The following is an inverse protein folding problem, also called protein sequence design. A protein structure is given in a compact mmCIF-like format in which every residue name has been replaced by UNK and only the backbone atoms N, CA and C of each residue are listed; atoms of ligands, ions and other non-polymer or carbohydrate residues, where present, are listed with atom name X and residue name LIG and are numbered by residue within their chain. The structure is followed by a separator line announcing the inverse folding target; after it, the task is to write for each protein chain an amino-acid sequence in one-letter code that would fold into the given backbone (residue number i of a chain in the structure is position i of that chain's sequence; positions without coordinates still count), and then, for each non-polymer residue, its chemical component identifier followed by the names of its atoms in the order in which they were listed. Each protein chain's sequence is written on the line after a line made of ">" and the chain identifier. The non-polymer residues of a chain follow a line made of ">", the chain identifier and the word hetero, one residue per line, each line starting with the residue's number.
data_IF_355044616653
#
_entry.id   IF_355044616653
#
_cell.length_a   1.000
_cell.length_b   1.000
_cell.length_c   1.000
_cell.angle_alpha   90.00
_cell.angle_beta   90.00
_cell.angle_gamma   90.00
#
_symmetry.space_group_name_H-M   'P 1'
#
loop_
_entity.id
_entity.type
_entity.pdbx_description
1 polymer ?
#
# COMPACT_ATOMS: atom_id res chain seq x y z
N UNK A 1 -48.43 -13.85 -17.31
CA UNK A 1 -49.57 -12.91 -16.59
C UNK A 1 -48.84 -13.67 -14.84
N UNK A 2 -47.95 -14.01 -14.11
CA UNK A 2 -47.53 -12.12 -14.28
C UNK A 2 -45.78 -13.89 -13.40
N UNK A 3 -44.92 -13.16 -14.00
CA UNK A 3 -43.76 -12.39 -13.99
C UNK A 3 -44.16 -11.17 -12.60
N UNK A 4 -43.50 -11.83 -11.25
CA UNK A 4 -43.06 -11.03 -10.51
C UNK A 4 -41.86 -11.79 -9.46
N UNK A 5 -40.48 -12.13 -9.86
CA UNK A 5 -39.49 -12.22 -9.47
C UNK A 5 -38.47 -11.18 -9.35
N UNK A 6 -38.89 -9.69 -8.41
CA UNK A 6 -38.06 -8.74 -8.35
C UNK A 6 -37.21 -9.52 -7.27
N UNK A 7 -35.87 -10.09 -7.48
CA UNK A 7 -34.98 -10.21 -6.91
C UNK A 7 -33.87 -9.46 -7.41
N UNK A 8 -33.99 -8.68 -6.63
CA UNK A 8 -33.20 -7.54 -6.55
C UNK A 8 -31.80 -7.66 -6.22
N UNK A 9 -30.64 -7.85 -7.09
CA UNK A 9 -29.68 -8.74 -7.48
C UNK A 9 -28.96 -7.19 -7.83
N UNK A 10 -28.36 -6.86 -6.09
CA UNK A 10 -27.59 -6.11 -5.34
C UNK A 10 -26.36 -5.90 -6.26
N UNK A 11 -26.32 -4.94 -6.85
CA UNK A 11 -24.74 -4.53 -7.39
C UNK A 11 -23.58 -4.75 -6.95
N UNK A 12 -23.37 -5.74 -6.42
CA UNK A 12 -21.92 -5.39 -5.57
C UNK A 12 -20.73 -5.34 -6.91
N UNK A 13 -20.01 -4.03 -6.31
CA UNK A 13 -18.82 -3.75 -7.43
C UNK A 13 -17.78 -4.38 -6.33
N UNK A 14 -16.55 -4.73 -6.96
CA UNK A 14 -15.68 -5.81 -6.55
C UNK A 14 -13.93 -4.96 -6.92
N UNK A 15 -13.57 -4.74 -6.15
CA UNK A 15 -12.17 -4.00 -6.56
C UNK A 15 -11.25 -5.46 -6.31
N UNK A 16 -10.94 -5.29 -7.85
CA UNK A 16 -9.64 -5.90 -8.56
C UNK A 16 -8.34 -5.58 -8.14
N UNK A 17 -6.96 -6.33 -8.15
CA UNK A 17 -5.44 -5.75 -8.12
C UNK A 17 -5.13 -6.68 -9.62
N UNK A 18 -5.11 -6.26 -10.59
CA UNK A 18 -4.32 -6.36 -12.17
C UNK A 18 -2.61 -6.20 -11.83
N UNK A 19 -1.87 -7.09 -11.39
CA UNK A 19 -0.63 -6.87 -11.32
C UNK A 19 0.05 -6.44 -12.78
N UNK A 20 1.03 -6.04 -12.83
CA UNK A 20 1.78 -5.48 -14.29
C UNK A 20 2.82 -7.20 -14.08
N UNK A 21 2.96 -7.62 -15.33
CA UNK A 21 4.05 -8.46 -15.92
C UNK A 21 5.06 -8.44 -14.87
N UNK A 22 5.95 -9.30 -14.68
CA UNK A 22 7.17 -8.95 -13.74
C UNK A 22 8.50 -10.50 -14.58
N UNK A 23 9.86 -9.73 -14.60
CA UNK A 23 10.79 -10.72 -14.91
C UNK A 23 11.50 -10.75 -13.71
N UNK A 24 11.84 -12.05 -13.75
CA UNK A 24 12.72 -12.43 -12.20
C UNK A 24 14.09 -13.19 -12.45
N UNK A 25 15.01 -12.90 -12.13
CA UNK A 25 16.31 -13.52 -12.19
C UNK A 25 16.17 -14.66 -11.41
N UNK A 26 16.46 -16.09 -11.91
CA UNK A 26 15.93 -17.39 -11.15
C UNK A 26 17.70 -17.23 -10.11
N UNK A 27 18.17 -16.65 -10.17
CA UNK A 27 19.75 -16.68 -9.73
C UNK A 27 20.08 -15.17 -9.77
N UNK A 28 20.78 -14.18 -8.72
CA UNK A 28 20.82 -12.74 -8.94
C UNK A 28 21.89 -12.78 -7.47
N UNK A 29 22.79 -11.77 -7.39
CA UNK A 29 23.75 -11.63 -6.43
C UNK A 29 23.82 -10.06 -6.19
N UNK A 30 22.74 -9.44 -6.89
CA UNK A 30 22.97 -7.94 -6.58
C UNK A 30 22.16 -8.03 -5.21
N UNK A 31 22.10 -6.98 -4.35
CA UNK A 31 21.20 -6.17 -3.30
C UNK A 31 19.79 -5.92 -3.67
N UNK A 32 19.72 -5.91 -4.91
CA UNK A 32 18.10 -5.80 -5.91
C UNK A 32 17.32 -6.97 -5.36
N UNK A 33 18.04 -7.93 -5.59
CA UNK A 33 17.07 -9.76 -5.93
C UNK A 33 16.32 -9.67 -4.58
N UNK A 34 16.38 -8.73 -2.94
CA UNK A 34 15.80 -8.59 -1.59
C UNK A 34 14.83 -7.92 -1.77
N UNK A 35 14.64 -7.18 -2.51
CA UNK A 35 13.83 -6.53 -2.93
C UNK A 35 12.55 -6.46 -4.23
N UNK A 36 11.85 -7.23 -4.11
CA UNK A 36 10.72 -7.13 -4.81
C UNK A 36 9.82 -5.99 -4.96
N UNK A 37 9.36 -5.02 -6.06
CA UNK A 37 8.75 -4.66 -6.62
C UNK A 37 7.18 -5.28 -6.79
N UNK A 38 6.15 -4.49 -6.56
CA UNK A 38 4.69 -4.71 -6.89
C UNK A 38 4.20 -3.95 -7.75
N UNK A 39 3.74 -3.93 -9.08
CA UNK A 39 2.95 -3.02 -9.23
C UNK A 39 1.85 -3.27 -10.24
N UNK A 40 0.61 -2.01 -10.71
CA UNK A 40 -0.53 -2.22 -11.31
C UNK A 40 -1.36 -1.84 -11.13
N UNK A 41 -2.47 -2.09 -11.66
CA UNK A 41 -3.74 -1.51 -12.02
C UNK A 41 -4.72 -1.67 -10.64
N UNK A 42 -5.83 -0.78 -10.16
CA UNK A 42 -6.76 -0.91 -9.73
C UNK A 42 -8.00 -1.12 -10.45
N UNK A 43 -8.62 -2.37 -10.11
CA UNK A 43 -9.70 -2.30 -11.57
C UNK A 43 -11.12 -2.39 -10.33
N UNK A 44 -11.99 -2.46 -10.99
CA UNK A 44 -13.80 -2.66 -10.87
C UNK A 44 -14.29 -3.30 -11.64
N UNK A 45 -14.94 -4.12 -11.10
CA UNK A 45 -15.80 -5.37 -11.41
C UNK A 45 -17.50 -4.92 -11.05
N UNK A 46 -17.67 -4.43 -12.16
CA UNK A 46 -19.45 -4.23 -12.21
C UNK A 46 -20.34 -5.56 -12.14
N UNK A 47 -21.34 -5.81 -11.43
CA UNK A 47 -21.65 -7.19 -10.83
C UNK A 47 -22.61 -8.49 -12.58
N UNK A 48 -22.22 -7.29 -13.51
CA UNK A 48 -21.96 -7.92 -14.90
C UNK A 48 -20.83 -8.95 -15.20
N UNK A 49 -20.89 -10.42 -15.52
CA UNK A 49 -19.91 -11.12 -16.10
C UNK A 49 -19.23 -11.07 -16.83
N UNK A 50 -19.71 -10.08 -18.07
CA UNK A 50 -19.69 -9.94 -19.34
C UNK A 50 -18.75 -8.71 -19.88
N UNK A 51 -18.39 -7.53 -18.84
CA UNK A 51 -18.24 -6.19 -19.14
C UNK A 51 -16.36 -6.58 -18.81
N UNK A 52 -16.02 -5.85 -18.94
CA UNK A 52 -14.37 -6.19 -19.02
C UNK A 52 -13.80 -5.20 -17.83
N UNK A 53 -13.14 -5.48 -16.65
CA UNK A 53 -12.99 -4.53 -15.65
C UNK A 53 -12.47 -2.75 -15.73
N UNK A 54 -13.17 -2.26 -15.06
CA UNK A 54 -13.03 -1.01 -15.18
C UNK A 54 -11.62 -0.58 -14.68
N UNK A 55 -10.50 -0.17 -15.43
CA UNK A 55 -9.44 0.36 -14.78
C UNK A 55 -9.54 1.89 -13.57
N UNK A 56 -9.78 1.65 -12.07
CA UNK A 56 -9.75 2.90 -11.59
C UNK A 56 -8.42 3.64 -10.81
N UNK A 57 -7.32 2.98 -10.97
CA UNK A 57 -6.18 3.56 -10.24
C UNK A 57 -4.78 2.62 -10.51
N UNK A 58 -3.71 3.09 -9.72
CA UNK A 58 -2.53 1.99 -9.86
C UNK A 58 -2.40 2.16 -8.47
N UNK A 59 -1.48 1.21 -7.87
CA UNK A 59 -0.70 0.73 -7.26
C UNK A 59 0.83 0.39 -6.81
N UNK A 60 1.53 0.75 -6.06
CA UNK A 60 2.73 0.40 -6.21
C UNK A 60 3.13 -0.24 -4.64
N UNK A 61 3.88 -1.33 -4.62
CA UNK A 61 4.90 -1.83 -3.47
C UNK A 61 5.80 -2.43 -3.29
N UNK A 62 6.42 -2.57 -2.29
CA UNK A 62 7.85 -3.06 -2.44
C UNK A 62 7.62 -4.59 -1.09
N UNK A 63 8.74 -5.46 -1.18
CA UNK A 63 8.41 -6.31 -0.19
C UNK A 63 10.10 -6.59 -0.26
N UNK A 64 10.41 -6.39 1.21
CA UNK A 64 12.04 -6.20 1.75
C UNK A 64 11.70 -7.84 2.20
N UNK A 65 12.79 -8.22 1.79
CA UNK A 65 13.57 -9.98 2.37
C UNK A 65 14.50 -9.47 2.76
N UNK A 66 14.47 -9.16 4.27
CA UNK A 66 15.84 -8.79 5.14
C UNK A 66 16.36 -10.04 5.80
N UNK A 67 15.71 -10.73 6.13
CA UNK A 67 15.78 -12.12 6.50
C UNK A 67 16.63 -12.83 5.35
N UNK A 68 16.44 -12.86 4.09
CA UNK A 68 17.16 -13.53 2.66
C UNK A 68 18.20 -12.69 2.91
N UNK A 69 17.84 -11.51 3.17
CA UNK A 69 19.74 -10.35 2.87
C UNK A 69 20.56 -10.94 4.21
N UNK A 70 20.21 -11.25 5.22
CA UNK A 70 21.09 -11.44 6.21
C UNK A 70 21.65 -12.96 6.32
N UNK A 71 20.49 -14.24 6.16
CA UNK A 71 21.06 -15.29 5.78
C UNK A 71 21.89 -15.15 4.26
N UNK A 72 21.95 -14.90 3.66
CA UNK A 72 23.22 -14.40 2.06
C UNK A 72 24.45 -13.31 2.68
N UNK A 73 24.45 -12.73 3.49
CA UNK A 73 25.64 -11.79 4.06
C UNK A 73 25.19 -10.06 3.62
N UNK A 74 24.53 -9.90 2.51
CA UNK A 74 24.06 -9.01 2.13
C UNK A 74 23.43 -7.96 2.99
N UNK A 75 24.00 -6.72 2.86
CA UNK A 75 23.58 -5.45 3.82
C UNK A 75 21.93 -4.76 3.91
N UNK A 76 21.19 -5.12 4.70
CA UNK A 76 20.40 -4.40 5.03
C UNK A 76 20.14 -2.92 4.17
N UNK A 77 21.08 -2.14 4.29
CA UNK A 77 21.20 -0.81 4.09
C UNK A 77 21.43 -0.83 2.32
N UNK A 78 22.62 -1.69 1.90
CA UNK A 78 22.32 -2.03 0.38
C UNK A 78 20.89 -2.36 -0.26
N UNK A 79 19.79 -2.98 -0.14
CA UNK A 79 18.70 -3.72 -0.62
C UNK A 79 17.77 -2.31 -0.22
N UNK A 80 17.71 -1.64 0.65
CA UNK A 80 17.17 -0.38 0.77
C UNK A 80 17.51 0.93 0.14
N UNK A 81 19.03 1.11 -0.29
CA UNK A 81 19.57 1.45 -1.28
C UNK A 81 19.29 1.71 -2.89
N UNK A 82 18.90 0.79 -2.79
CA UNK A 82 18.47 0.28 -4.41
C UNK A 82 17.72 0.90 -5.06
N UNK A 83 16.79 1.56 -4.45
CA UNK A 83 15.81 2.87 -4.67
C UNK A 83 15.71 3.87 -3.52
N UNK A 84 15.29 5.32 -4.47
CA UNK A 84 15.14 6.35 -3.57
C UNK A 84 14.19 6.28 -3.14
N UNK A 85 13.18 5.49 -3.27
CA UNK A 85 11.75 5.67 -2.47
C UNK A 85 11.53 4.29 -0.87
N UNK A 86 12.85 3.62 -1.16
CA UNK A 86 12.84 2.34 0.59
C UNK A 86 14.01 2.66 0.93
N UNK A 87 14.99 4.10 0.84
CA UNK A 87 15.94 4.20 1.56
C UNK A 87 15.58 4.99 3.05
N UNK A 88 14.76 5.51 2.82
CA UNK A 88 13.98 6.24 4.06
C UNK A 88 13.47 5.16 4.95
N UNK A 89 13.16 3.44 4.75
CA UNK A 89 13.00 2.57 5.43
C UNK A 89 13.68 2.35 6.07
N UNK A 90 14.93 2.55 6.01
CA UNK A 90 16.17 1.94 6.96
C UNK A 90 15.88 2.43 8.40
N UNK A 91 15.48 3.49 8.64
CA UNK A 91 15.14 4.03 10.00
C UNK A 91 14.01 3.68 11.31
N UNK A 92 13.42 2.27 10.40
CA UNK A 92 12.70 1.08 11.04
C UNK A 92 13.20 0.30 11.98
N UNK A 93 14.85 -0.06 11.31
CA UNK A 93 15.97 -1.33 11.51
C UNK A 93 16.78 -0.44 12.79
N UNK A 94 17.01 -1.11 13.51
CA UNK A 94 18.22 -1.32 14.26
C UNK A 94 19.33 -1.52 13.71
N UNK A 95 20.19 -0.38 13.86
CA UNK A 95 21.78 -0.50 13.02
C UNK A 95 22.56 -1.84 13.33
N UNK A 96 22.70 -2.55 12.04
CA UNK A 96 23.61 -3.55 11.88
C UNK A 96 22.77 -4.91 12.68
N UNK A 97 21.41 -4.79 13.27
CA UNK A 97 20.73 -6.27 14.09
C UNK A 97 19.46 -6.57 13.25
N UNK A 98 19.78 -6.24 11.91
CA UNK A 98 18.27 -6.52 11.25
C UNK A 98 16.68 -6.88 12.31
N UNK A 99 16.64 -6.16 12.97
CA UNK A 99 15.50 -6.38 13.96
C UNK A 99 15.01 -5.00 13.81
N UNK A 100 13.48 -4.85 14.13
CA UNK A 100 12.84 -3.40 14.36
C UNK A 100 13.38 -2.77 15.58
N UNK A 101 13.35 -1.05 15.57
CA UNK A 101 13.67 -0.33 16.88
C UNK A 101 12.43 -0.11 18.02
N UNK A 102 12.80 -0.31 18.76
CA UNK A 102 11.81 0.34 19.94
C UNK A 102 10.49 1.04 19.85
N UNK A 103 10.57 1.92 18.87
CA UNK A 103 9.59 2.69 17.95
C UNK A 103 8.11 2.30 17.27
N UNK A 104 9.35 1.33 16.77
CA UNK A 104 8.23 0.30 16.30
C UNK A 104 8.17 -0.76 16.65
N UNK A 105 8.35 -1.53 17.21
CA UNK A 105 7.85 -1.99 18.51
C UNK A 105 6.62 -1.57 19.27
N UNK A 106 6.53 -0.37 19.74
CA UNK A 106 6.04 0.41 20.44
C UNK A 106 4.45 0.87 19.90
N UNK A 107 5.06 1.16 18.12
CA UNK A 107 3.47 1.12 17.48
C UNK A 107 3.00 0.18 16.79
N UNK A 108 3.67 -0.88 16.62
CA UNK A 108 2.85 -2.02 16.68
C UNK A 108 2.28 -3.02 17.73
N UNK A 109 2.81 -2.31 18.53
CA UNK A 109 2.20 -2.94 20.37
C UNK A 109 2.51 -4.30 20.24
N UNK A 110 3.67 -4.28 20.14
CA UNK A 110 4.49 -5.83 20.39
C UNK A 110 5.59 -5.41 21.37
N UNK A 111 5.88 -6.91 21.88
CA UNK A 111 7.21 -6.92 22.68
C UNK A 111 8.37 -7.14 21.98
N UNK A 112 8.20 -8.23 20.60
CA UNK A 112 8.77 -8.41 19.92
C UNK A 112 8.23 -9.04 18.66
N UNK A 113 9.09 -9.10 16.92
CA UNK A 113 8.70 -9.63 16.43
C UNK A 113 9.88 -10.24 15.37
N UNK A 114 9.25 -11.34 15.33
CA UNK A 114 10.62 -12.29 14.54
C UNK A 114 10.95 -12.00 13.07
N UNK A 115 9.86 -12.01 12.29
CA UNK A 115 10.04 -11.72 10.98
C UNK A 115 10.52 -10.04 10.79
N UNK A 116 11.54 -10.21 10.07
CA UNK A 116 12.30 -8.73 9.94
C UNK A 116 11.96 -8.30 8.56
N UNK A 117 11.18 -9.21 7.58
CA UNK A 117 10.33 -8.75 6.69
C UNK A 117 9.63 -7.41 6.63
N UNK A 118 9.59 -6.78 5.08
CA UNK A 118 8.82 -5.39 5.66
C UNK A 118 7.85 -5.32 4.16
N UNK A 119 6.68 -5.41 4.48
CA UNK A 119 5.81 -4.66 2.90
C UNK A 119 5.86 -3.67 3.33
N UNK A 120 6.11 -2.44 2.17
CA UNK A 120 5.86 -1.17 2.48
C UNK A 120 5.17 -1.19 1.01
N UNK A 121 3.79 -0.40 1.56
CA UNK A 121 2.69 0.11 0.64
C UNK A 121 3.31 1.38 0.03
N UNK A 122 3.53 1.43 -1.29
CA UNK A 122 4.36 2.81 -1.65
C UNK A 122 3.52 3.98 -2.08
N UNK A 123 2.51 3.67 -3.38
CA UNK A 123 1.59 4.10 -3.82
C UNK A 123 0.46 3.67 -4.14
N UNK A 124 -0.76 4.68 -3.78
CA UNK A 124 -1.81 3.75 -4.30
C UNK A 124 -2.39 4.91 -4.96
N UNK A 125 -3.09 5.25 -6.40
CA UNK A 125 -3.73 6.51 -6.52
C UNK A 125 -5.01 5.87 -7.36
N UNK A 126 -5.77 6.25 -6.80
CA UNK A 126 -7.80 6.44 -7.25
C UNK A 126 -8.12 6.95 -7.85
N UNK A 127 -8.45 7.21 -9.22
CA UNK A 127 -8.90 8.11 -10.41
C UNK A 127 -9.99 9.19 -9.97
N UNK A 128 -10.36 10.89 -9.91
CA UNK A 128 -11.40 11.29 -8.92
C UNK A 128 -12.61 10.94 -9.42
N UNK A 129 -13.19 10.32 -10.53
CA UNK A 129 -14.56 9.84 -10.35
C UNK A 129 -14.95 8.63 -9.56
N UNK A 130 -14.37 7.91 -9.01
CA UNK A 130 -13.97 6.84 -8.33
C UNK A 130 -13.82 6.95 -6.54
N UNK A 131 -13.15 8.19 -6.42
CA UNK A 131 -12.91 8.51 -4.82
C UNK A 131 -14.12 8.58 -3.55
N UNK A 132 -13.68 8.60 -3.10
CA UNK A 132 -14.83 8.43 -1.35
C UNK A 132 -15.68 7.31 -1.87
N UNK A 133 -15.21 6.42 -2.15
CA UNK A 133 -16.51 5.23 -2.57
C UNK A 133 -15.38 3.81 -1.58
N UNK A 134 -14.79 4.33 -1.12
CA UNK A 134 -14.04 2.89 -0.04
C UNK A 134 -12.92 2.39 -1.06
N UNK A 135 -13.00 2.29 -2.43
CA UNK A 135 -12.34 1.32 -3.10
C UNK A 135 -10.56 1.46 -2.66
N UNK A 136 -9.97 2.19 -2.45
CA UNK A 136 -8.76 2.68 -2.36
C UNK A 136 -8.81 1.84 -0.75
N UNK A 137 -9.47 2.05 0.40
CA UNK A 137 -9.05 1.06 1.37
C UNK A 137 -9.61 -0.56 1.07
N UNK A 138 -10.21 -0.90 0.25
CA UNK A 138 -10.33 -2.10 -0.38
C UNK A 138 -9.10 -2.59 -1.31
N UNK A 139 -8.81 -2.02 -2.19
CA UNK A 139 -7.41 -1.95 -2.38
C UNK A 139 -6.24 -2.27 -1.61
N UNK A 140 -6.20 -1.44 -0.69
CA UNK A 140 -4.96 -1.88 0.17
C UNK A 140 -5.11 -2.98 1.06
N UNK A 141 -6.31 -3.59 1.48
CA UNK A 141 -6.72 -4.51 1.72
C UNK A 141 -6.40 -5.57 0.73
N UNK A 142 -6.54 -5.80 -0.29
CA UNK A 142 -6.40 -6.90 -1.34
C UNK A 142 -4.33 -6.63 -1.36
N UNK A 143 -3.67 -5.47 -1.37
CA UNK A 143 -2.17 -5.21 -1.55
C UNK A 143 -2.01 -6.17 -0.15
N UNK A 144 -1.90 -5.65 1.03
CA UNK A 144 -1.71 -6.55 2.40
C UNK A 144 -2.20 -7.99 2.33
N UNK A 145 -3.51 -8.54 1.75
CA UNK A 145 -3.40 -9.63 1.52
C UNK A 145 -2.73 -10.84 0.80
N UNK A 146 -2.53 -9.98 -0.61
CA UNK A 146 -1.63 -10.81 -2.01
C UNK A 146 -0.47 -10.69 -1.24
N UNK A 147 0.45 -9.23 -1.04
CA UNK A 147 1.57 -8.97 -1.25
C UNK A 147 3.03 -9.52 0.68
N UNK A 148 1.92 -9.57 1.37
CA UNK A 148 2.36 -9.76 2.96
C UNK A 148 3.01 -10.74 3.30
N UNK A 149 2.93 -11.37 2.35
CA UNK A 149 3.20 -13.43 3.07
C UNK A 149 4.58 -13.35 3.46
N UNK A 150 5.30 -13.81 4.99
CA UNK A 150 6.28 -13.61 5.14
C UNK A 150 6.75 -12.36 5.54
N UNK A 151 5.79 -11.22 5.89
CA UNK A 151 6.19 -10.07 6.47
C UNK A 151 5.97 -9.73 7.63
N UNK A 152 6.59 -9.17 8.52
CA UNK A 152 6.31 -8.87 9.74
C UNK A 152 5.46 -7.90 10.44
N UNK A 153 5.94 -6.63 9.06
CA UNK A 153 4.96 -5.49 9.51
C UNK A 153 4.28 -5.22 7.80
N UNK A 154 3.69 -4.20 7.52
CA UNK A 154 2.98 -4.05 6.55
C UNK A 154 3.30 -2.08 7.15
N UNK A 155 4.19 -1.51 6.22
CA UNK A 155 4.35 0.23 6.60
C UNK A 155 4.25 1.10 5.23
N UNK A 156 4.29 2.15 5.45
CA UNK A 156 3.95 3.42 4.34
C UNK A 156 4.05 4.48 5.28
N UNK A 157 4.62 5.76 4.41
CA UNK A 157 4.41 6.61 4.02
C UNK A 157 3.33 7.98 3.95
N UNK A 158 2.66 8.27 4.78
CA UNK A 158 1.41 9.14 4.25
C UNK A 158 1.51 10.55 3.69
N UNK A 159 1.93 10.40 2.17
CA UNK A 159 2.14 11.76 1.99
C UNK A 159 1.56 11.90 1.07
N UNK A 160 0.74 13.54 0.80
CA UNK A 160 -0.18 13.82 0.31
C UNK A 160 0.70 14.04 -1.42
N UNK A 161 -0.38 13.11 -2.33
CA UNK A 161 0.54 13.26 -3.94
C UNK A 161 0.36 14.41 -4.09
N UNK A 162 -0.55 15.72 -3.74
CA UNK A 162 -0.42 17.00 -4.25
C UNK A 162 0.87 17.82 -3.85
N UNK A 163 1.41 17.24 -3.18
CA UNK A 163 2.87 17.80 -2.65
C UNK A 163 3.89 17.66 -3.54
N UNK A 164 3.63 16.51 -4.51
CA UNK A 164 4.53 15.75 -5.15
C UNK A 164 4.34 16.38 -6.25
N UNK A 165 3.05 17.18 -7.14
CA UNK A 165 2.90 17.80 -8.12
C UNK A 165 3.21 19.23 -8.26
N UNK A 166 3.67 19.99 -7.22
CA UNK A 166 4.83 21.12 -7.08
C UNK A 166 5.90 21.14 -7.68
N UNK A 167 6.89 20.12 -8.58
CA UNK A 167 7.22 19.61 -9.08
C UNK A 167 6.63 19.59 -11.03
N UNK A 168 5.85 19.11 -11.29
CA UNK A 168 4.84 18.81 -12.97
C UNK A 168 5.37 20.56 -13.32
N UNK A 169 5.70 19.86 -14.72
CA UNK A 169 5.72 20.81 -15.52
C UNK A 169 4.18 21.82 -15.96
N UNK A 170 3.58 23.07 -16.07
CA UNK A 170 2.24 23.48 -16.24
C UNK A 170 1.58 22.94 -17.31
N UNK A 171 2.31 22.05 -18.08
CA UNK A 171 1.18 22.01 -19.55
C UNK A 171 0.84 20.70 -19.08
N UNK A 172 0.88 20.19 -18.38
CA UNK A 172 0.55 18.13 -18.02
C UNK A 172 -0.80 18.28 -17.86
N UNK A 173 -1.61 17.35 -18.26
CA UNK A 173 -3.32 17.39 -18.09
C UNK A 173 -3.37 16.98 -16.46
N UNK A 174 -3.91 17.21 -15.66
CA UNK A 174 -4.41 17.26 -14.01
C UNK A 174 -4.97 16.33 -14.13
N UNK A 175 -5.05 14.81 -14.48
CA UNK A 175 -5.65 13.45 -14.48
C UNK A 175 -6.33 13.19 -13.13
N UNK A 176 -5.47 13.50 -12.18
CA UNK A 176 -5.85 13.29 -10.87
C UNK A 176 -6.71 14.30 -10.13
N UNK A 177 -6.72 15.34 -10.57
CA UNK A 177 -7.38 16.20 -10.02
C UNK A 177 -6.58 17.14 -8.86
N UNK A 178 -5.19 17.25 -8.59
CA UNK A 178 -4.40 17.12 -7.37
C UNK A 178 -4.63 18.93 -7.02
N UNK A 179 -4.75 19.44 -8.36
CA UNK A 179 -5.77 21.04 -7.54
C UNK A 179 -6.42 21.05 -7.28
N UNK A 180 -7.55 20.42 -7.03
CA UNK A 180 -8.56 20.09 -5.93
C UNK A 180 -8.13 19.70 -4.58
N UNK A 181 -7.12 19.18 -4.07
CA UNK A 181 -6.73 19.13 -3.10
C UNK A 181 -6.27 20.47 -2.12
N UNK A 182 -6.12 20.09 -0.77
CA UNK A 182 -5.89 21.26 -0.12
C UNK A 182 -4.31 21.22 0.08
N UNK A 183 -3.77 22.68 -0.11
CA UNK A 183 -2.47 23.33 -0.67
C UNK A 183 -1.75 23.28 0.91
N UNK A 184 -2.87 23.04 2.16
CA UNK A 184 -2.21 22.86 3.67
C UNK A 184 -1.94 21.56 3.83
N UNK A 185 -1.06 21.13 3.50
CA UNK A 185 0.19 20.13 4.06
C UNK A 185 -0.17 19.05 4.81
N UNK A 186 -0.10 19.92 6.17
CA UNK A 186 -0.15 19.69 7.46
C UNK A 186 -1.39 18.89 7.62
N UNK A 187 -2.49 19.66 7.33
CA UNK A 187 -4.33 18.99 7.38
C UNK A 187 -4.35 17.89 6.10
N UNK A 188 -3.96 18.10 5.07
CA UNK A 188 -4.30 16.87 4.09
C UNK A 188 -3.05 15.32 4.78
N UNK A 189 -1.85 15.86 5.16
CA UNK A 189 -1.18 14.69 5.78
C UNK A 189 -2.05 13.83 6.92
N UNK A 190 -2.50 14.59 7.77
CA UNK A 190 -3.44 14.65 9.29
C UNK A 190 -4.78 13.68 8.62
N UNK A 191 -5.44 14.56 7.30
CA UNK A 191 -6.32 13.45 7.17
C UNK A 191 -5.81 11.66 6.44
N UNK A 192 -4.73 11.80 5.52
CA UNK A 192 -4.77 10.42 5.25
C UNK A 192 -3.71 9.62 5.82
N UNK A 193 -3.37 9.90 7.57
CA UNK A 193 -3.11 9.27 8.68
C UNK A 193 -4.55 8.37 9.26
N UNK A 194 -5.20 9.59 9.35
CA UNK A 194 -7.03 8.97 9.37
C UNK A 194 -7.07 7.98 8.83
N UNK A 195 -7.35 8.39 7.61
CA UNK A 195 -8.11 7.43 6.44
C UNK A 195 -7.26 6.00 6.86
N UNK A 196 -5.54 5.81 6.77
CA UNK A 196 -4.89 4.38 7.09
C UNK A 196 -4.65 4.48 8.41
N UNK A 197 -5.32 4.82 9.00
CA UNK A 197 -5.93 4.25 10.85
C UNK A 197 -6.81 3.75 10.47
N UNK A 198 -7.79 3.59 9.78
CA UNK A 198 -8.63 2.73 9.57
C UNK A 198 -8.99 1.22 9.45
N UNK A 199 -7.34 1.02 8.90
CA UNK A 199 -6.79 -0.11 8.77
C UNK A 199 -5.97 -0.44 9.79
N UNK A 200 -5.67 0.13 10.65
CA UNK A 200 -5.43 -0.34 12.01
C UNK A 200 -3.53 0.49 12.27
N UNK A 201 -3.30 0.41 11.18
CA UNK A 201 -1.90 1.52 10.80
C UNK A 201 -1.58 2.54 11.92
N UNK A 202 -0.72 2.67 12.61
CA UNK A 202 0.15 3.32 13.61
C UNK A 202 1.15 4.53 13.29
N UNK A 203 1.16 5.65 13.68
CA UNK A 203 2.47 6.28 13.34
C UNK A 203 3.19 5.58 14.29
N UNK A 204 4.49 5.90 13.70
CA UNK A 204 5.88 5.26 14.57
C UNK A 204 6.53 6.27 15.01
N UNK A 205 6.54 6.82 16.50
CA UNK A 205 6.92 8.06 17.01
C UNK A 205 8.33 8.47 16.61
N UNK A 206 7.82 9.68 16.43
CA UNK A 206 9.25 10.56 15.24
C UNK A 206 9.98 10.12 14.17
N UNK A 207 8.88 9.63 13.55
CA UNK A 207 9.27 9.49 12.09
C UNK A 207 7.63 10.31 11.39
N UNK A 208 7.65 9.69 10.05
CA UNK A 208 7.12 9.85 8.95
C UNK A 208 6.39 8.76 8.74
N UNK A 209 6.50 7.48 9.08
CA UNK A 209 5.87 6.35 8.66
C UNK A 209 4.75 5.72 9.80
N UNK A 210 3.83 4.97 8.94
CA UNK A 210 2.67 4.17 9.55
C UNK A 210 2.96 2.79 9.60
N UNK A 211 3.18 1.87 10.39
CA UNK A 211 3.05 0.55 10.42
C UNK A 211 1.69 0.12 11.20
N UNK A 212 1.67 -1.65 10.79
CA UNK A 212 0.37 -2.38 10.87
C UNK A 212 1.40 -3.65 10.81
N UNK A 213 1.02 -4.80 11.99
CA UNK A 213 1.56 -5.78 12.16
C UNK A 213 0.62 -6.73 11.26
N UNK A 214 1.05 -7.85 10.29
CA UNK A 214 0.55 -8.42 9.72
C UNK A 214 -0.82 -9.71 10.37
N UNK A 215 -0.07 -9.62 11.31
CA UNK A 215 -1.30 -10.69 12.27
C UNK A 215 -2.62 -9.98 12.56
N UNK A 216 -2.32 -8.95 12.83
CA UNK A 216 -4.12 -8.17 12.73
C UNK A 216 -4.68 -8.22 12.11
N UNK A 217 -6.08 -9.00 12.49
CA UNK A 217 -7.51 -8.99 11.32
C UNK A 217 -7.72 -7.89 11.25
N UNK A 218 -6.96 -7.48 9.54
CA UNK A 218 -7.92 -6.38 8.79
C UNK A 218 -9.77 -5.62 9.17
N UNK A 219 -10.04 -4.46 9.89
CA UNK A 219 -10.81 -4.33 10.50
C UNK A 219 -11.98 -4.30 9.00
N UNK A 220 -12.93 -4.93 9.26
CA UNK A 220 -14.02 -5.47 8.17
C UNK A 220 -14.67 -4.40 7.77
N UNK A 221 -14.26 -3.53 6.78
CA UNK A 221 -14.78 -2.58 6.19
C UNK A 221 -16.12 -3.04 5.81
N UNK A 222 -17.10 -1.79 5.73
CA UNK A 222 -18.77 -2.58 5.58
C UNK A 222 -18.94 -2.92 4.29
N UNK A 223 -19.44 -4.14 3.78
CA UNK A 223 -19.67 -5.32 2.81
C UNK A 223 -20.11 -4.46 1.95
N UNK A 224 -20.80 -3.13 1.79
CA UNK A 224 -22.05 -2.79 1.58
C UNK A 224 -21.26 -1.33 0.94
N UNK A 225 -21.17 -0.94 -0.21
CA UNK A 225 -20.95 0.09 -0.63
C UNK A 225 -22.15 0.55 -1.31
N UNK A 226 -22.80 0.87 -1.10
CA UNK A 226 -24.05 1.08 -2.02
C UNK A 226 -24.12 2.22 -3.14
N UNK A 227 -23.62 1.91 -4.12
CA UNK A 227 -23.20 3.10 -5.41
C UNK A 227 -24.80 4.25 -6.12
#
# INVERSE_FOLDING_TARGET
>A
MDSDSEDGKRRFALVGLKPDPQELLAIDYEPSHFLRRHEGHVTLYTGNSDDDPIDIGRYQAFYVDAEGAVCADVSLHDVLDTTQSTYDYLQLYQPGEGTYTEAVLKAAKADWLYEPNLLILDRLEILPAYRRRGYGLQALIGMMHWFQAGAGLVVMKPFPLQSEASSRRSDEPDLMALSSFTTHHTKARAKLRRYYAQLGFKLVPRTQFMVRRVDQRPPSLPAHLDI
#
